data_IF_387398779615
#
_entry.id   IF_387398779615
#
_cell.length_a   1.000
_cell.length_b   1.000
_cell.length_c   1.000
_cell.angle_alpha   90.00
_cell.angle_beta   90.00
_cell.angle_gamma   90.00
#
_symmetry.space_group_name_H-M   'P 1'
#
loop_
_entity.id
_entity.type
_entity.pdbx_description
1 polymer ?
#
# COMPACT_ATOMS: atom_id res chain seq x y z
N UNK A 1 -31.58 10.73 33.38
CA UNK A 1 -31.11 9.51 33.93
C UNK A 1 -30.50 9.17 32.12
N UNK A 2 -29.47 9.11 32.18
CA UNK A 2 -29.11 8.60 30.55
C UNK A 2 -28.26 7.15 30.48
N UNK A 3 -28.93 6.43 30.07
CA UNK A 3 -29.18 4.91 29.89
C UNK A 3 -27.91 4.66 29.11
N UNK A 4 -27.41 4.40 29.83
CA UNK A 4 -26.32 3.75 29.33
C UNK A 4 -26.21 3.00 28.77
N UNK A 5 -25.27 1.92 27.42
CA UNK A 5 -25.48 0.79 26.44
C UNK A 5 -25.09 -0.37 27.60
N UNK A 6 -26.07 -1.11 27.50
CA UNK A 6 -25.05 -2.04 28.29
C UNK A 6 -24.23 -2.89 27.48
N UNK A 7 -22.65 -2.84 28.01
CA UNK A 7 -21.39 -3.95 26.91
C UNK A 7 -22.09 -4.82 27.52
N UNK A 8 -22.90 -5.61 28.44
CA UNK A 8 -23.02 -7.01 28.68
C UNK A 8 -24.27 -7.23 29.46
N UNK A 9 -25.21 -7.73 28.69
CA UNK A 9 -26.50 -8.47 28.50
C UNK A 9 -26.58 -9.74 29.12
N UNK A 10 -26.10 -10.11 30.29
CA UNK A 10 -26.11 -11.87 30.15
C UNK A 10 -27.85 -11.99 30.36
N UNK A 11 -28.34 -12.01 29.47
CA UNK A 11 -29.98 -13.47 29.46
C UNK A 11 -29.71 -14.45 29.69
N UNK A 12 -29.61 -15.33 31.19
CA UNK A 12 -29.70 -16.59 31.25
C UNK A 12 -31.32 -16.81 30.39
N UNK A 13 -31.25 -17.39 29.14
CA UNK A 13 -32.49 -18.01 28.73
C UNK A 13 -32.64 -19.77 29.31
N UNK A 14 -33.40 -20.02 29.29
CA UNK A 14 -33.89 -21.05 30.37
C UNK A 14 -33.44 -22.43 29.73
N UNK A 15 -32.47 -22.61 28.77
CA UNK A 15 -32.01 -23.33 28.21
C UNK A 15 -29.98 -23.29 28.32
N UNK A 16 -30.00 -22.45 29.21
CA UNK A 16 -27.90 -22.54 29.64
C UNK A 16 -27.51 -21.89 28.57
N UNK A 17 -28.08 -21.38 27.18
CA UNK A 17 -27.50 -21.06 26.37
C UNK A 17 -27.68 -19.28 26.20
N UNK A 18 -26.24 -19.07 26.83
CA UNK A 18 -25.70 -17.93 27.01
C UNK A 18 -26.18 -16.70 25.71
N UNK A 19 -26.84 -15.24 25.50
CA UNK A 19 -26.76 -14.71 24.54
C UNK A 19 -25.98 -13.15 24.66
N UNK A 20 -24.24 -14.10 24.38
CA UNK A 20 -23.01 -13.38 23.95
C UNK A 20 -23.03 -12.90 22.35
N UNK A 21 -24.15 -13.19 21.98
CA UNK A 21 -24.21 -13.45 20.11
C UNK A 21 -24.69 -11.95 20.00
N UNK A 22 -25.05 -11.16 20.66
CA UNK A 22 -25.14 -9.66 20.01
C UNK A 22 -23.94 -8.70 19.87
N UNK A 23 -23.86 -8.80 21.38
CA UNK A 23 -22.25 -8.04 22.11
C UNK A 23 -21.13 -8.57 21.08
N UNK A 24 -20.63 -9.77 20.79
CA UNK A 24 -19.68 -10.49 20.20
C UNK A 24 -19.81 -9.99 18.50
N UNK A 25 -21.38 -9.85 17.55
CA UNK A 25 -21.45 -9.38 16.43
C UNK A 25 -20.89 -8.13 16.48
N UNK A 26 -21.44 -7.24 17.21
CA UNK A 26 -21.10 -5.73 17.34
C UNK A 26 -19.80 -5.25 17.41
N UNK A 27 -18.70 -5.86 18.27
CA UNK A 27 -17.23 -6.17 18.51
C UNK A 27 -16.98 -6.70 17.33
N UNK A 28 -17.14 -7.78 16.23
CA UNK A 28 -16.37 -8.47 15.25
C UNK A 28 -16.48 -7.01 14.50
N UNK A 29 -18.14 -6.88 14.27
CA UNK A 29 -18.14 -5.43 12.91
C UNK A 29 -17.32 -4.69 13.24
N UNK A 30 -17.37 -3.79 14.95
CA UNK A 30 -16.31 -2.83 14.34
C UNK A 30 -15.00 -3.08 14.48
N UNK A 31 -14.73 -4.59 15.18
CA UNK A 31 -13.20 -4.39 14.59
C UNK A 31 -13.11 -4.60 13.57
N UNK A 32 -13.81 -5.43 12.42
CA UNK A 32 -14.06 -5.62 11.16
C UNK A 32 -13.43 -4.12 10.12
N UNK A 33 -14.37 -3.57 10.88
CA UNK A 33 -14.56 -1.93 9.75
C UNK A 33 -13.54 -0.99 10.40
N UNK A 34 -12.91 -1.15 11.48
CA UNK A 34 -11.83 -0.51 11.79
C UNK A 34 -10.61 -1.29 11.05
N UNK A 35 -10.29 -2.67 10.62
CA UNK A 35 -9.24 -2.92 10.71
C UNK A 35 -9.57 -3.12 8.51
N UNK A 36 -10.50 -3.09 8.48
CA UNK A 36 -10.97 -3.08 6.76
C UNK A 36 -10.00 -2.36 5.44
N UNK A 37 -9.90 -1.02 6.10
CA UNK A 37 -9.19 0.40 5.27
C UNK A 37 -8.19 -0.05 4.95
N UNK A 38 -7.40 -0.49 6.31
CA UNK A 38 -5.93 -0.97 6.30
C UNK A 38 -5.19 -1.96 5.19
N UNK A 39 -6.47 -3.11 5.64
CA UNK A 39 -6.62 -4.07 4.48
C UNK A 39 -6.37 -3.74 3.01
N UNK A 40 -7.58 -3.05 2.82
CA UNK A 40 -7.71 -2.56 1.75
C UNK A 40 -6.83 -1.96 1.10
N UNK A 41 -5.66 -0.84 1.75
CA UNK A 41 -4.79 -0.09 1.11
C UNK A 41 -3.81 -1.19 0.91
N UNK A 42 -3.54 -2.46 1.70
CA UNK A 42 -2.14 -3.02 1.73
C UNK A 42 -2.84 -4.15 0.37
N UNK A 43 -3.45 -4.40 -0.10
CA UNK A 43 -4.03 -4.88 -0.98
C UNK A 43 -3.86 -4.44 -2.51
N UNK A 44 -3.39 -2.68 -2.25
CA UNK A 44 -3.24 -2.07 -3.99
C UNK A 44 -1.94 -1.66 -4.09
N UNK A 45 -1.64 -0.53 -4.75
CA UNK A 45 -0.51 -0.09 -5.29
C UNK A 45 -0.06 0.93 -4.07
N UNK A 46 -1.01 1.25 -3.69
CA UNK A 46 -1.11 2.37 -2.39
C UNK A 46 0.25 2.76 -1.51
N UNK A 47 0.60 1.25 -0.86
CA UNK A 47 1.83 0.69 -0.34
C UNK A 47 3.19 1.45 -1.17
N UNK A 48 3.31 0.88 -2.18
CA UNK A 48 4.54 1.18 -3.64
C UNK A 48 4.36 2.75 -2.94
N UNK A 49 3.64 3.63 -3.46
CA UNK A 49 3.29 4.39 -3.93
C UNK A 49 3.67 5.63 -2.66
N UNK A 50 3.30 5.56 -1.56
CA UNK A 50 3.57 6.39 -0.65
C UNK A 50 4.71 6.28 -0.08
N UNK A 51 5.42 5.03 -0.06
CA UNK A 51 6.67 4.77 0.27
C UNK A 51 7.56 5.24 -0.53
N UNK A 52 7.58 5.24 -1.29
CA UNK A 52 8.16 6.06 -2.87
C UNK A 52 8.68 7.46 -2.45
N UNK A 53 7.22 7.94 -2.39
CA UNK A 53 7.10 9.67 -2.30
C UNK A 53 7.60 9.72 -1.21
N UNK A 54 7.71 9.11 0.10
CA UNK A 54 7.80 9.99 0.99
C UNK A 54 9.71 9.75 1.17
N UNK A 55 10.11 8.41 0.43
CA UNK A 55 11.32 8.82 0.62
C UNK A 55 12.29 9.71 -0.26
N UNK A 56 11.15 9.78 -1.53
CA UNK A 56 11.68 10.99 -2.33
C UNK A 56 11.65 12.72 -1.65
N UNK A 57 10.75 12.70 -1.22
CA UNK A 57 10.75 14.18 -0.07
C UNK A 57 12.09 14.43 0.91
N UNK A 58 12.47 12.69 1.34
CA UNK A 58 13.60 12.39 2.28
C UNK A 58 14.70 13.02 1.83
N UNK A 59 15.01 12.02 0.10
CA UNK A 59 16.29 12.73 -0.82
C UNK A 59 16.18 14.15 -1.26
N UNK A 60 15.12 15.20 -1.26
CA UNK A 60 15.68 16.34 -1.57
C UNK A 60 15.62 16.87 -0.48
N UNK A 61 15.63 16.66 0.97
CA UNK A 61 15.60 17.41 1.99
C UNK A 61 14.82 17.92 2.58
N UNK A 62 13.83 18.06 2.34
CA UNK A 62 12.47 18.63 2.53
C UNK A 62 11.80 18.37 3.53
N UNK A 63 11.96 18.27 5.36
CA UNK A 63 11.57 17.16 6.25
C UNK A 63 10.08 16.94 6.12
N UNK A 64 9.62 18.31 6.02
CA UNK A 64 8.25 18.74 6.33
C UNK A 64 7.15 19.29 4.56
N UNK A 65 7.94 19.36 3.65
CA UNK A 65 7.53 19.62 2.88
C UNK A 65 7.54 18.69 1.32
N UNK A 66 6.76 18.26 0.44
CA UNK A 66 5.29 18.71 0.70
C UNK A 66 4.75 17.54 2.18
N UNK A 67 3.48 18.10 3.01
CA UNK A 67 2.78 17.56 4.27
C UNK A 67 2.61 16.32 3.66
N UNK A 68 2.21 15.63 5.03
CA UNK A 68 2.00 14.35 4.92
C UNK A 68 0.83 13.98 4.12
N UNK A 69 -0.32 14.99 4.54
CA UNK A 69 -1.73 15.02 3.79
C UNK A 69 -2.06 14.84 2.36
N UNK A 70 -0.67 15.91 2.01
CA UNK A 70 -0.74 15.79 0.57
C UNK A 70 -0.17 14.72 -0.11
N UNK A 71 1.19 14.02 0.37
CA UNK A 71 1.38 12.71 -0.14
C UNK A 71 0.36 11.64 -0.40
N UNK A 72 -0.03 11.69 0.76
CA UNK A 72 -1.45 10.71 0.66
C UNK A 72 -2.64 10.99 -0.16
N UNK A 73 -2.44 12.01 -0.15
CA UNK A 73 -3.62 12.81 -1.38
C UNK A 73 -3.03 12.18 -2.83
N UNK A 74 -1.94 12.09 -2.74
CA UNK A 74 -0.96 11.82 -4.06
C UNK A 74 -1.08 10.63 -4.36
N UNK A 75 -0.84 9.95 -3.27
CA UNK A 75 -0.95 8.26 -3.73
C UNK A 75 -2.33 7.69 -3.72
N UNK A 76 -3.12 7.93 -2.89
CA UNK A 76 -4.52 7.72 -3.05
C UNK A 76 -5.41 7.53 -4.73
N UNK A 77 -4.95 9.44 -5.32
CA UNK A 77 -5.46 9.58 -6.69
C UNK A 77 -4.28 8.51 -7.53
N UNK A 78 -3.04 8.54 -7.47
CA UNK A 78 -2.67 7.61 -8.39
C UNK A 78 -2.75 5.88 -8.01
N UNK A 79 -3.14 5.24 -6.84
CA UNK A 79 -3.69 4.24 -6.41
C UNK A 79 -5.33 4.19 -7.46
N UNK A 80 -5.99 5.32 -7.15
CA UNK A 80 -7.19 4.83 -8.42
C UNK A 80 -7.09 4.53 -9.76
N UNK A 81 -5.86 5.54 -10.02
CA UNK A 81 -5.46 5.45 -11.34
C UNK A 81 -4.75 3.99 -11.99
N UNK A 82 -4.33 3.58 -11.07
CA UNK A 82 -3.50 2.13 -11.40
C UNK A 82 -4.55 1.21 -11.23
N UNK A 83 -5.15 0.95 -10.49
CA UNK A 83 -6.22 0.34 -10.08
C UNK A 83 -7.74 0.48 -10.89
N UNK A 84 -7.83 0.98 -12.26
CA UNK A 84 -9.05 1.46 -12.50
C UNK A 84 -9.12 0.40 -13.48
N UNK A 85 -7.94 -0.27 -14.11
CA UNK A 85 -9.03 -1.25 -14.81
C UNK A 85 -9.65 -2.47 -13.98
N UNK A 86 -8.86 -3.43 -13.08
CA UNK A 86 -8.81 -4.01 -12.49
C UNK A 86 -10.43 -3.48 -11.58
N UNK A 87 -10.83 -2.45 -11.07
CA UNK A 87 -12.18 -1.44 -10.24
C UNK A 87 -13.17 -1.87 -11.63
N UNK A 88 -12.57 -2.09 -12.68
CA UNK A 88 -13.24 -1.83 -13.90
C UNK A 88 -13.97 -2.88 -13.97
N UNK A 89 -13.06 -4.13 -14.00
CA UNK A 89 -13.36 -5.73 -14.32
C UNK A 89 -14.05 -5.89 -13.14
N UNK A 90 -13.79 -5.56 -11.93
CA UNK A 90 -14.84 -5.76 -10.81
C UNK A 90 -15.98 -5.30 -10.76
N UNK A 91 -16.20 -4.37 -11.55
CA UNK A 91 -17.79 -3.91 -11.74
C UNK A 91 -18.53 -4.78 -12.69
N UNK A 92 -17.82 -4.77 -13.79
CA UNK A 92 -18.34 -5.44 -14.80
C UNK A 92 -18.61 -7.06 -14.48
N UNK A 93 -17.82 -7.97 -14.04
CA UNK A 93 -17.95 -9.17 -13.69
C UNK A 93 -18.55 -9.63 -12.22
N UNK A 94 -18.44 -8.58 -11.33
CA UNK A 94 -18.99 -8.65 -10.41
C UNK A 94 -19.81 -7.58 -9.81
N UNK A 95 -19.83 -6.59 -9.35
CA UNK A 95 -20.77 -5.32 -9.24
C UNK A 95 -21.78 -5.53 -9.72
N UNK A 96 -22.13 -5.60 -10.97
CA UNK A 96 -23.27 -5.69 -11.93
C UNK A 96 -23.81 -6.63 -11.69
N UNK A 97 -23.17 -7.43 -12.06
CA UNK A 97 -23.98 -9.16 -12.32
C UNK A 97 -24.43 -9.17 -10.82
N UNK A 98 -24.21 -8.66 -9.72
CA UNK A 98 -25.12 -9.15 -8.45
C UNK A 98 -26.18 -8.07 -8.32
N UNK A 99 -26.38 -6.91 -8.67
CA UNK A 99 -26.65 -5.67 -8.85
C UNK A 99 -28.33 -5.93 -9.74
N UNK A 100 -27.86 -6.84 -10.76
CA UNK A 100 -29.09 -6.65 -11.48
C UNK A 100 -29.81 -8.36 -11.43
N UNK A 101 -29.14 -8.64 -9.99
CA UNK A 101 -29.72 -10.31 -9.34
C UNK A 101 -29.26 -11.52 -10.37
N UNK A 102 -28.41 -11.16 -10.93
CA UNK A 102 -27.75 -12.65 -12.03
C UNK A 102 -27.12 -13.19 -11.36
N UNK A 103 -26.60 -12.74 -10.22
CA UNK A 103 -25.27 -13.53 -9.52
C UNK A 103 -26.00 -13.74 -8.07
N UNK A 104 -25.89 -14.83 -7.44
CA UNK A 104 -26.07 -14.59 -5.62
C UNK A 104 -24.58 -13.96 -5.36
N UNK A 105 -24.91 -13.68 -3.65
CA UNK A 105 -24.18 -12.68 -3.12
C UNK A 105 -22.53 -13.99 -2.78
N UNK A 106 -23.23 -14.82 -2.53
CA UNK A 106 -21.63 -15.91 -2.22
C UNK A 106 -20.80 -16.37 -3.51
N UNK A 107 -21.21 -16.34 -4.56
CA UNK A 107 -20.83 -16.00 -5.82
C UNK A 107 -20.00 -14.91 -6.33
N UNK A 108 -20.99 -13.51 -5.76
CA UNK A 108 -20.26 -12.39 -5.94
C UNK A 108 -19.04 -12.32 -5.25
N UNK A 109 -18.63 -12.79 -4.11
CA UNK A 109 -17.58 -12.26 -2.90
C UNK A 109 -16.51 -13.46 -3.38
N UNK A 110 -16.70 -15.08 -3.82
CA UNK A 110 -15.62 -15.67 -4.81
C UNK A 110 -15.54 -15.22 -5.94
N UNK A 111 -15.85 -14.66 -7.06
CA UNK A 111 -15.72 -13.80 -8.02
C UNK A 111 -14.66 -12.60 -7.82
N UNK A 112 -15.23 -11.98 -7.17
CA UNK A 112 -14.83 -10.60 -6.63
C UNK A 112 -13.66 -10.60 -5.64
N UNK A 113 -12.73 -11.74 -4.62
CA UNK A 113 -11.69 -12.23 -4.16
C UNK A 113 -10.98 -12.83 -5.34
N UNK A 114 -11.52 -13.37 -6.58
CA UNK A 114 -10.25 -13.54 -7.76
C UNK A 114 -9.86 -12.54 -8.09
N UNK A 115 -10.57 -11.64 -9.00
CA UNK A 115 -10.23 -10.41 -9.71
C UNK A 115 -9.18 -9.98 -8.69
N UNK A 116 -8.97 -9.55 -7.34
CA UNK A 116 -8.22 -8.85 -6.11
C UNK A 116 -6.90 -9.84 -6.83
N UNK A 117 -7.33 -10.90 -6.06
CA UNK A 117 -6.18 -12.26 -6.26
C UNK A 117 -5.18 -12.16 -7.38
N UNK A 118 -5.92 -11.77 -8.84
CA UNK A 118 -5.00 -11.49 -9.87
C UNK A 118 -4.38 -10.55 -9.95
N UNK A 119 -4.59 -9.27 -9.86
CA UNK A 119 -4.19 -7.78 -9.20
C UNK A 119 -2.71 -8.51 -8.46
N UNK A 120 -3.02 -8.81 -7.40
CA UNK A 120 -2.23 -9.16 -6.27
C UNK A 120 -0.97 -10.37 -6.91
N UNK A 121 -1.33 -11.67 -7.18
CA UNK A 121 -0.39 -12.24 -8.36
C UNK A 121 0.58 -11.95 -9.54
N UNK A 122 -0.16 -10.97 -10.03
CA UNK A 122 0.98 -10.24 -11.42
C UNK A 122 1.52 -9.12 -10.75
N UNK A 123 1.60 -8.63 -9.88
CA UNK A 123 2.35 -7.59 -8.84
C UNK A 123 3.21 -8.03 -7.74
N UNK A 124 3.14 -9.54 -7.82
CA UNK A 124 3.85 -9.91 -6.72
C UNK A 124 5.30 -10.55 -7.22
N UNK A 125 6.72 -10.40 -6.66
CA UNK A 125 7.68 -11.36 -6.91
C UNK A 125 7.44 -12.59 -6.94
N UNK A 126 7.89 -13.42 -8.23
CA UNK A 126 8.04 -14.95 -8.09
C UNK A 126 8.97 -16.04 -6.70
N UNK A 127 9.78 -15.10 -6.41
CA UNK A 127 10.81 -15.17 -5.59
C UNK A 127 10.14 -15.27 -3.57
N UNK A 128 9.43 -13.99 -4.01
CA UNK A 128 8.82 -13.28 -2.51
C UNK A 128 7.65 -14.81 -2.65
N UNK A 129 6.76 -14.92 -3.40
CA UNK A 129 5.66 -16.25 -3.65
C UNK A 129 6.65 -17.02 -3.09
N UNK A 130 7.54 -17.50 -3.80
CA UNK A 130 7.94 -18.87 -3.29
C UNK A 130 8.64 -19.03 -2.05
N UNK A 131 9.03 -18.14 -1.39
CA UNK A 131 9.35 -18.02 0.03
C UNK A 131 8.36 -17.99 1.27
N UNK A 132 7.37 -17.28 0.67
CA UNK A 132 5.98 -17.59 1.71
C UNK A 132 5.24 -18.97 1.73
N UNK A 133 5.28 -19.57 0.24
CA UNK A 133 4.99 -20.63 0.10
C UNK A 133 5.59 -21.87 1.01
N UNK A 134 6.96 -21.69 0.68
CA UNK A 134 8.02 -22.97 1.69
C UNK A 134 7.67 -22.62 3.10
N UNK A 135 7.31 -21.25 3.84
CA UNK A 135 7.46 -20.63 4.71
C UNK A 135 6.27 -21.66 5.80
N UNK A 136 5.19 -21.75 4.50
CA UNK A 136 3.41 -22.39 5.12
C UNK A 136 3.53 -24.10 5.17
N UNK A 137 5.01 -24.57 4.49
CA UNK A 137 4.89 -25.58 4.62
C UNK A 137 4.09 -26.56 3.63
N UNK A 138 4.07 -25.58 2.48
CA UNK A 138 3.50 -25.58 1.36
C UNK A 138 3.65 -26.68 -0.35
N UNK A 139 3.62 -27.22 -0.81
CA UNK A 139 3.95 -27.99 -2.00
C UNK A 139 3.76 -26.81 -2.95
N UNK A 140 4.85 -26.31 -4.00
CA UNK A 140 4.55 -24.99 -4.85
C UNK A 140 3.15 -25.66 -5.94
N UNK A 141 2.22 -24.04 -5.69
CA UNK A 141 1.17 -24.38 -6.37
C UNK A 141 0.92 -24.58 -7.67
N UNK A 142 0.24 -24.93 -8.75
CA UNK A 142 -0.03 -25.56 -9.57
C UNK A 142 -0.26 -24.27 -10.91
N UNK A 143 -0.79 -23.11 -10.46
CA UNK A 143 -1.35 -22.03 -10.89
C UNK A 143 -1.77 -20.93 -9.86
N UNK A 144 -1.57 -19.16 -10.16
CA UNK A 144 -1.46 -18.55 -9.71
C UNK A 144 -3.09 -18.20 -8.40
N UNK A 145 -3.83 -19.22 -9.14
CA UNK A 145 -5.15 -19.30 -8.69
C UNK A 145 -5.46 -20.23 -7.50
N UNK A 146 -4.39 -20.85 -7.53
CA UNK A 146 -4.44 -21.78 -6.39
C UNK A 146 -3.85 -21.77 -5.05
N UNK A 147 -2.93 -20.53 -5.00
CA UNK A 147 -1.91 -19.72 -4.15
C UNK A 147 -3.27 -19.08 -3.13
N UNK A 148 -3.57 -19.74 -1.76
CA UNK A 148 -4.55 -19.16 -0.85
C UNK A 148 -3.78 -17.74 -0.10
N UNK A 149 -4.65 -16.58 0.14
CA UNK A 149 -4.59 -14.95 0.25
C UNK A 149 -3.79 -15.05 1.63
N UNK A 150 -3.83 -15.95 2.65
CA UNK A 150 -3.15 -15.93 3.66
C UNK A 150 -1.58 -16.07 3.19
N UNK A 151 -1.10 -16.85 2.33
CA UNK A 151 0.36 -16.84 1.39
C UNK A 151 0.58 -15.33 0.67
N UNK A 152 -0.11 -14.98 0.04
CA UNK A 152 -0.31 -13.97 -1.07
C UNK A 152 -0.16 -12.77 -1.08
N UNK A 153 -1.17 -12.45 0.48
CA UNK A 153 -0.76 -11.07 0.98
C UNK A 153 0.59 -10.43 2.11
N UNK A 154 0.99 -11.23 2.56
CA UNK A 154 2.41 -11.23 3.14
C UNK A 154 3.39 -11.32 1.75
N UNK A 155 3.48 -12.34 1.08
CA UNK A 155 4.14 -12.17 0.08
C UNK A 155 4.50 -10.93 -0.73
N UNK A 156 3.09 -10.14 -1.22
CA UNK A 156 2.78 -9.16 -2.30
C UNK A 156 3.28 -7.80 -1.58
N UNK A 157 2.91 -8.00 0.04
CA UNK A 157 3.59 -6.42 0.65
C UNK A 157 4.77 -6.65 0.66
N UNK A 158 5.42 -7.70 1.37
CA UNK A 158 7.25 -7.33 1.25
C UNK A 158 7.10 -7.82 -0.46
N UNK A 159 6.90 -7.93 -1.40
CA UNK A 159 7.44 -7.60 -3.03
C UNK A 159 6.79 -5.67 -2.96
N UNK A 160 5.55 -5.67 -2.88
CA UNK A 160 5.82 -3.79 -2.48
C UNK A 160 6.70 -3.20 -2.03
N UNK A 161 7.45 -3.81 -1.30
CA UNK A 161 8.05 -3.03 -0.02
C UNK A 161 9.59 -2.79 -0.51
N UNK A 162 9.79 -4.10 -0.82
CA UNK A 162 11.22 -4.25 -1.56
C UNK A 162 11.34 -3.86 -2.71
N UNK A 163 10.48 -3.55 -3.53
CA UNK A 163 10.25 -2.85 -4.74
C UNK A 163 10.03 -1.31 -4.73
N UNK A 164 9.40 -0.78 -3.71
CA UNK A 164 9.33 0.62 -3.39
C UNK A 164 10.50 1.42 -2.77
N UNK A 165 11.28 0.00 -1.85
CA UNK A 165 12.73 0.51 -1.80
C UNK A 165 13.87 0.50 -2.25
N UNK A 166 13.62 -0.54 -3.62
CA UNK A 166 14.37 0.24 -5.09
C UNK A 166 14.12 1.05 -5.65
N UNK A 167 12.65 1.32 -5.62
CA UNK A 167 12.77 2.30 -6.51
C UNK A 167 13.49 4.03 -5.84
N UNK A 168 12.72 4.04 -4.28
CA UNK A 168 13.05 5.08 -3.81
C UNK A 168 14.99 5.13 -3.53
N UNK A 169 15.62 4.06 -3.55
CA UNK A 169 17.37 3.89 -3.01
C UNK A 169 17.64 4.72 -4.80
N UNK A 170 17.40 4.68 -5.85
CA UNK A 170 17.56 4.69 -7.48
C UNK A 170 17.30 6.01 -7.30
N UNK A 171 16.12 7.04 -6.85
CA UNK A 171 15.50 8.09 -6.67
C UNK A 171 16.40 9.14 -5.88
N UNK A 172 16.87 8.41 -4.68
CA UNK A 172 18.00 9.03 -3.56
C UNK A 172 19.31 8.89 -3.84
N UNK A 173 19.42 8.65 -5.28
CA UNK A 173 21.44 8.86 -5.65
C UNK A 173 21.87 9.99 -6.60
N UNK A 174 20.63 10.35 -7.21
CA UNK A 174 21.45 12.04 -7.52
C UNK A 174 21.24 12.82 -6.51
N UNK A 175 20.66 12.58 -5.09
CA UNK A 175 20.56 13.97 -4.51
C UNK A 175 21.40 13.44 -3.42
N UNK A 176 22.36 12.48 -3.47
CA UNK A 176 23.74 11.66 -2.34
C UNK A 176 24.51 12.71 -3.14
N UNK A 177 24.50 12.53 -4.79
CA UNK A 177 25.75 12.73 -4.80
C UNK A 177 26.16 14.38 -5.19
N UNK A 178 24.60 15.08 -4.90
CA UNK A 178 24.79 16.39 -4.53
C UNK A 178 25.38 16.45 -3.02
N UNK A 179 24.94 16.06 -2.17
CA UNK A 179 25.13 16.22 -0.96
C UNK A 179 26.44 15.75 -0.76
N UNK A 180 27.46 14.60 -1.11
CA UNK A 180 28.74 14.66 -1.08
C UNK A 180 29.39 15.43 -2.05
N UNK A 181 29.30 16.09 -2.73
CA UNK A 181 29.54 17.00 -3.77
C UNK A 181 29.58 18.36 -2.72
N UNK A 182 28.81 18.95 -2.17
CA UNK A 182 28.87 20.22 -1.03
C UNK A 182 29.58 19.85 0.04
N UNK A 183 29.40 18.92 0.54
CA UNK A 183 30.01 18.61 1.62
C UNK A 183 31.69 18.20 1.73
N UNK A 184 32.18 17.87 0.39
CA UNK A 184 33.44 17.85 -0.02
C UNK A 184 34.25 19.36 0.06
N UNK A 185 33.46 20.26 -0.91
CA UNK A 185 33.32 21.91 -1.28
C UNK A 185 33.37 22.14 0.75
N UNK A 186 32.62 22.43 1.64
CA UNK A 186 32.31 23.10 2.83
C UNK A 186 34.00 22.66 3.49
N UNK A 187 34.05 21.25 3.47
CA UNK A 187 35.12 20.74 4.20
C UNK A 187 36.82 21.63 3.57
N UNK A 188 36.95 21.81 2.58
CA UNK A 188 37.78 22.07 1.91
C UNK A 188 37.96 23.45 1.99
N UNK A 189 36.95 24.16 2.58
CA UNK A 189 36.65 25.72 2.97
C UNK A 189 37.04 25.56 4.45
N UNK A 190 36.82 24.61 5.14
CA UNK A 190 36.97 25.37 6.40
C UNK A 190 35.84 25.30 7.49
N UNK A 191 34.66 24.96 6.38
CA UNK A 191 33.47 25.27 7.13
C UNK A 191 32.70 23.88 7.77
N UNK A 192 33.60 23.38 8.49
CA UNK A 192 32.75 22.06 9.25
C UNK A 192 31.52 22.12 10.36
N UNK A 193 31.69 23.51 10.46
CA UNK A 193 30.29 23.84 11.30
C UNK A 193 29.07 23.59 10.75
N UNK A 194 29.32 24.09 9.66
CA UNK A 194 27.94 24.35 8.69
C UNK A 194 27.44 22.73 7.75
N UNK A 195 26.04 22.67 8.09
CA UNK A 195 25.59 21.54 7.61
C UNK A 195 25.17 21.23 6.20
N UNK A 196 26.12 20.68 5.35
CA UNK A 196 25.63 20.50 4.39
C UNK A 196 24.49 20.21 3.43
N UNK A 197 23.66 19.64 4.36
CA UNK A 197 22.37 19.37 3.99
C UNK A 197 21.21 20.76 3.27
N UNK A 198 21.40 21.54 4.51
CA UNK A 198 20.84 22.83 4.70
C UNK A 198 21.70 23.50 3.28
N UNK A 199 22.65 23.63 3.07
CA UNK A 199 23.34 24.35 1.67
C UNK A 199 22.83 23.63 0.30
N UNK A 200 22.99 22.32 0.01
CA UNK A 200 22.86 21.20 -1.18
C UNK A 200 21.48 21.35 -1.29
N UNK A 201 20.14 21.70 -0.23
CA UNK A 201 18.93 21.75 -0.58
C UNK A 201 18.41 23.13 -1.94
N UNK A 202 18.87 23.84 -2.09
CA UNK A 202 18.34 24.55 -3.28
C UNK A 202 19.07 24.15 -4.68
N UNK A 203 20.03 23.31 -4.73
CA UNK A 203 20.68 23.23 -5.84
C UNK A 203 19.83 21.31 -6.09
N UNK A 204 19.50 20.54 -4.87
CA UNK A 204 18.53 19.61 -5.13
C UNK A 204 17.21 20.33 -5.63
N UNK A 205 16.15 20.81 -5.34
CA UNK A 205 15.28 21.54 -5.60
C UNK A 205 15.59 21.90 -7.22
N UNK A 206 16.46 22.63 -7.38
CA UNK A 206 16.91 23.60 -8.34
C UNK A 206 16.82 21.77 -10.02
N UNK A 207 17.72 21.28 -9.27
CA UNK A 207 18.07 20.25 -10.20
C UNK A 207 16.29 19.41 -10.43
N UNK A 208 15.36 18.99 -9.40
CA UNK A 208 14.82 17.99 -9.42
C UNK A 208 13.30 18.92 -10.06
N UNK A 209 13.36 20.23 -10.23
CA UNK A 209 12.01 21.18 -11.22
C UNK A 209 13.27 21.18 -12.31
N UNK A 210 14.16 20.83 -12.86
CA UNK A 210 14.94 21.15 -14.16
C UNK A 210 14.56 20.08 -15.01
N UNK A 211 14.83 18.57 -14.13
CA UNK A 211 14.21 17.28 -14.97
C UNK A 211 12.93 16.87 -14.63
N UNK A 212 12.03 17.92 -14.48
CA UNK A 212 10.47 17.46 -14.11
C UNK A 212 9.91 16.60 -13.49
N UNK A 213 11.42 16.45 -11.86
CA UNK A 213 11.14 15.05 -11.19
C UNK A 213 9.60 14.38 -10.55
N UNK A 214 8.91 15.39 -10.83
CA UNK A 214 7.36 14.65 -10.56
C UNK A 214 6.76 14.04 -11.58
N UNK A 215 6.85 14.53 -12.56
CA UNK A 215 6.25 13.89 -14.26
C UNK A 215 7.26 12.59 -14.02
N UNK A 216 8.95 12.70 -13.79
CA UNK A 216 9.17 11.35 -13.44
C UNK A 216 9.29 10.53 -13.21
N UNK A 217 8.77 10.76 -11.50
CA UNK A 217 8.31 9.73 -10.59
C UNK A 217 7.05 9.65 -10.84
N UNK A 218 6.06 9.95 -10.96
CA UNK A 218 4.80 9.81 -11.37
C UNK A 218 4.80 9.28 -12.28
N UNK A 219 5.23 9.25 -13.35
CA UNK A 219 5.15 8.34 -14.79
C UNK A 219 5.93 6.89 -14.47
N UNK A 220 7.28 7.26 -13.64
CA UNK A 220 7.86 6.10 -13.55
C UNK A 220 7.03 4.97 -12.54
N UNK A 221 6.52 5.43 -11.54
CA UNK A 221 5.62 4.50 -10.77
C UNK A 221 3.91 3.57 -10.96
N UNK A 222 3.94 4.49 -12.33
CA UNK A 222 2.43 4.47 -12.99
C UNK A 222 3.33 3.12 -13.89
N UNK A 223 4.39 3.19 -14.72
CA UNK A 223 5.27 2.07 -15.59
C UNK A 223 5.17 0.93 -14.99
N UNK A 224 5.61 1.25 -13.42
CA UNK A 224 6.13 -0.20 -12.72
C UNK A 224 4.72 -1.23 -12.56
N UNK A 225 3.38 -0.64 -13.07
CA UNK A 225 2.66 -1.87 -13.15
C UNK A 225 1.88 -1.83 -14.27
N UNK A 226 1.87 -1.07 -15.54
CA UNK A 226 1.52 -1.03 -16.78
C UNK A 226 2.65 -2.21 -17.77
N UNK A 227 3.50 -2.48 -16.93
CA UNK A 227 4.31 -3.67 -17.44
C UNK A 227 4.29 -5.39 -17.26
N UNK A 228 3.22 -5.44 -16.14
CA UNK A 228 2.98 -7.09 -15.57
C UNK A 228 1.77 -7.30 -16.77
#
# INVERSE_FOLDING_TARGET
MAAGIPAFNVASGADGASTYSLSLQILALMTGLTVLPSLVLGMTSFTRIIIVLSILRQAMGTQQTPPNQVLVAIALFLTMFIMAPTFTEMNNTVISPYLDGLMPADLALVNGANVMKDFLVNNTRVNDLVMFTEMAGDQPYASPEDVPLTVLLPAFITSELKTAFQIGFLLFLPFLVIDMVIASILMSLGMMMLSPMLVSLPFKLLLFVLVDGWAMTVGSLVATYAGG
#
